data_IF_798634924168
#
_entry.id   IF_798634924168
#
_cell.length_a   1.000
_cell.length_b   1.000
_cell.length_c   1.000
_cell.angle_alpha   90.00
_cell.angle_beta   90.00
_cell.angle_gamma   90.00
#
_symmetry.space_group_name_H-M   'P 1'
#
loop_
_entity.id
_entity.type
_entity.pdbx_description
1 polymer ?
#
# COMPACT_ATOMS: atom_id res chain seq x y z
N UNK A 1 -11.33 -12.17 20.73
CA UNK A 1 -11.89 -11.39 19.42
C UNK A 1 -11.48 -11.67 17.83
N UNK A 2 -9.81 -11.45 17.25
CA UNK A 2 -9.27 -12.20 16.38
C UNK A 2 -9.82 -13.55 15.82
N UNK A 3 -9.57 -14.51 16.89
CA UNK A 3 -10.29 -16.09 16.28
C UNK A 3 -11.12 -16.12 16.12
N UNK A 4 -11.80 -15.05 16.12
CA UNK A 4 -13.75 -15.06 16.03
C UNK A 4 -13.86 -14.67 14.70
N UNK A 5 -13.23 -13.69 14.37
CA UNK A 5 -13.35 -13.26 13.04
C UNK A 5 -12.80 -13.96 11.77
N UNK A 6 -11.90 -14.29 12.45
CA UNK A 6 -10.97 -15.13 11.24
C UNK A 6 -11.86 -16.79 11.07
N UNK A 7 -12.79 -17.22 12.22
CA UNK A 7 -14.17 -18.09 11.67
C UNK A 7 -14.77 -17.80 10.84
N UNK A 8 -15.37 -17.07 10.98
CA UNK A 8 -16.49 -16.65 10.18
C UNK A 8 -16.10 -15.58 8.60
N UNK A 9 -16.71 -16.15 7.86
CA UNK A 9 -16.02 -15.77 5.99
C UNK A 9 -16.75 -14.54 5.89
N UNK A 10 -16.12 -13.31 6.13
CA UNK A 10 -16.41 -11.54 6.07
C UNK A 10 -16.03 -11.66 5.03
N UNK A 11 -16.26 -12.20 3.49
CA UNK A 11 -15.26 -12.11 2.26
C UNK A 11 -15.49 -10.95 1.86
N UNK A 12 -16.57 -10.24 1.83
CA UNK A 12 -17.15 -8.60 1.65
C UNK A 12 -16.69 -7.59 2.27
N UNK A 13 -16.40 -7.68 3.76
CA UNK A 13 -15.66 -7.00 4.57
C UNK A 13 -13.83 -7.05 4.22
N UNK A 14 -13.34 -8.17 3.76
CA UNK A 14 -12.00 -8.53 3.52
C UNK A 14 -12.00 -7.44 1.79
N UNK A 15 -12.67 -7.88 0.72
CA UNK A 15 -12.55 -7.10 -0.43
C UNK A 15 -12.62 -5.77 -0.53
N UNK A 16 -13.76 -5.14 0.81
CA UNK A 16 -13.93 -3.85 0.62
C UNK A 16 -12.81 -3.10 1.35
N UNK A 17 -11.92 -3.78 2.40
CA UNK A 17 -10.48 -3.28 2.71
C UNK A 17 -9.38 -3.85 1.49
N UNK A 18 -9.50 -4.71 0.78
CA UNK A 18 -8.68 -4.97 -0.22
C UNK A 18 -8.34 -3.79 -1.37
N UNK A 19 -9.82 -3.44 -1.52
CA UNK A 19 -9.79 -2.41 -2.47
C UNK A 19 -9.90 -1.19 -1.69
N UNK A 20 -9.94 -1.00 -0.53
CA UNK A 20 -9.61 -0.01 -0.18
C UNK A 20 -7.74 0.86 -0.02
N UNK A 21 -6.90 -0.49 0.15
CA UNK A 21 -5.92 -0.34 -0.17
C UNK A 21 -5.62 0.12 -1.51
N UNK A 22 -6.13 -0.62 -2.18
CA UNK A 22 -5.46 -0.43 -3.76
C UNK A 22 -6.01 0.78 -3.94
N UNK A 23 -7.08 1.46 -3.52
CA UNK A 23 -7.58 3.10 -3.90
C UNK A 23 -6.83 4.16 -3.39
N UNK A 24 -6.27 4.03 -2.22
CA UNK A 24 -5.46 4.53 -1.37
C UNK A 24 -4.04 4.74 -2.35
N UNK A 25 -3.52 3.64 -2.69
CA UNK A 25 -2.33 3.62 -3.29
C UNK A 25 -2.81 3.74 -4.84
N UNK A 26 -3.67 3.95 -5.20
CA UNK A 26 -3.77 5.11 -6.52
C UNK A 26 -3.69 6.78 -6.15
N UNK A 27 -4.12 7.22 -4.87
CA UNK A 27 -4.43 8.29 -4.46
C UNK A 27 -3.12 8.88 -4.13
N UNK A 28 -2.08 7.97 -3.24
CA UNK A 28 -1.01 8.34 -3.20
C UNK A 28 0.14 8.29 -4.78
N UNK A 29 0.01 7.42 -5.18
CA UNK A 29 0.19 7.88 -6.47
C UNK A 29 0.19 9.08 -7.44
N UNK A 30 -1.39 9.65 -7.47
CA UNK A 30 -1.46 10.50 -8.27
C UNK A 30 -0.43 11.69 -7.34
N UNK A 31 -0.86 11.93 -5.74
CA UNK A 31 -0.18 13.05 -5.66
C UNK A 31 1.37 12.78 -5.75
N UNK A 32 1.62 12.08 -5.76
CA UNK A 32 3.23 12.05 -5.84
C UNK A 32 3.76 12.83 -7.50
N UNK A 33 3.10 11.95 -8.57
CA UNK A 33 3.57 12.23 -9.96
C UNK A 33 2.75 13.84 -10.20
N UNK A 34 2.15 14.46 -9.14
CA UNK A 34 1.26 16.13 -9.01
C UNK A 34 2.44 16.75 -8.23
N UNK A 35 3.44 16.18 -7.43
CA UNK A 35 4.36 17.11 -6.99
C UNK A 35 5.83 16.05 -7.08
N UNK A 36 5.80 15.85 -8.28
CA UNK A 36 7.09 15.08 -8.82
C UNK A 36 8.43 16.53 -8.31
N UNK A 37 7.77 17.28 -8.71
CA UNK A 37 9.91 18.52 -8.75
C UNK A 37 9.88 18.47 -7.32
N UNK A 38 8.80 18.30 -6.27
CA UNK A 38 9.53 18.22 -4.92
C UNK A 38 9.65 16.87 -4.05
N UNK A 39 9.27 16.02 -5.05
CA UNK A 39 9.30 14.63 -4.27
C UNK A 39 11.06 13.93 -3.93
N UNK A 40 12.18 14.21 -4.56
CA UNK A 40 13.47 14.47 -4.51
C UNK A 40 14.10 14.50 -3.23
N UNK A 41 13.57 16.02 -2.97
CA UNK A 41 13.37 16.83 -1.13
C UNK A 41 12.92 16.59 -0.26
N UNK A 42 11.35 15.73 -0.77
CA UNK A 42 10.60 15.29 0.53
C UNK A 42 11.11 13.78 1.26
N UNK A 43 11.47 12.66 -0.15
CA UNK A 43 11.51 11.75 0.03
C UNK A 43 12.15 11.18 1.34
N UNK A 44 11.78 10.55 2.19
CA UNK A 44 12.53 10.23 3.70
C UNK A 44 13.04 9.03 3.24
N UNK A 45 12.67 8.20 2.80
CA UNK A 45 12.95 6.50 2.66
C UNK A 45 14.16 6.35 1.40
N UNK A 46 15.23 6.31 2.27
CA UNK A 46 16.34 6.05 1.96
C UNK A 46 16.36 5.28 0.15
N UNK A 47 15.89 4.27 0.28
CA UNK A 47 15.82 3.45 -0.78
C UNK A 47 14.67 4.05 -1.93
N UNK A 48 13.56 4.54 -1.45
CA UNK A 48 12.94 5.55 -2.19
C UNK A 48 14.11 6.89 -3.29
N UNK A 49 14.57 7.47 -2.41
CA UNK A 49 15.68 8.41 -2.72
C UNK A 49 16.84 8.01 -3.66
N UNK A 50 17.15 6.94 -3.59
CA UNK A 50 18.06 5.80 -4.09
C UNK A 50 17.45 5.84 -5.19
N UNK A 51 16.21 5.03 -5.48
CA UNK A 51 15.25 4.87 -7.12
C UNK A 51 14.87 6.28 -7.74
N UNK A 52 15.14 7.38 -7.58
CA UNK A 52 15.06 8.37 -7.64
C UNK A 52 15.62 8.87 -8.04
N UNK A 53 16.63 9.00 -7.64
CA UNK A 53 18.48 9.34 -8.41
C UNK A 53 18.68 8.22 -9.56
N UNK A 54 18.21 7.12 -9.68
CA UNK A 54 18.55 6.57 -10.20
C UNK A 54 18.00 6.47 -11.92
N UNK A 55 16.92 7.31 -11.97
CA UNK A 55 16.06 7.65 -12.82
C UNK A 55 16.12 9.59 -12.97
N UNK A 56 17.73 9.68 -12.48
CA UNK A 56 18.10 11.18 -12.64
C UNK A 56 16.75 12.28 -11.89
N UNK A 57 15.94 11.55 -11.29
CA UNK A 57 14.79 12.65 -10.71
C UNK A 57 13.74 12.45 -11.29
N UNK A 58 13.14 12.03 -12.15
CA UNK A 58 12.47 11.32 -12.71
C UNK A 58 11.10 9.89 -11.47
N UNK A 59 10.37 10.55 -11.21
CA UNK A 59 9.01 9.91 -10.44
C UNK A 59 8.93 7.79 -10.87
N UNK A 60 9.12 7.94 -12.34
CA UNK A 60 8.28 7.04 -13.19
C UNK A 60 9.20 5.42 -12.32
N UNK A 61 10.18 5.49 -12.05
CA UNK A 61 10.78 4.06 -11.81
C UNK A 61 10.16 3.83 -10.19
N UNK A 62 10.41 4.95 -9.20
CA UNK A 62 10.08 5.07 -7.90
C UNK A 62 8.39 4.57 -7.60
N UNK A 63 7.80 4.98 -8.72
CA UNK A 63 5.91 5.04 -8.58
C UNK A 63 6.03 3.67 -9.12
N UNK A 64 6.73 3.23 -10.38
CA UNK A 64 6.58 1.56 -10.87
C UNK A 64 6.86 0.37 -10.08
N UNK A 65 7.84 0.62 -9.09
CA UNK A 65 8.50 0.03 -8.04
C UNK A 65 7.28 -0.32 -6.89
N UNK A 66 6.78 1.01 -6.48
CA UNK A 66 5.61 1.33 -5.35
C UNK A 66 4.86 0.75 -5.83
N UNK A 67 4.22 0.64 -6.58
CA UNK A 67 2.84 0.30 -7.93
C UNK A 67 2.88 -1.26 -7.14
N UNK A 68 3.99 -1.97 -8.49
CA UNK A 68 4.91 -3.83 -8.17
C UNK A 68 4.41 -3.39 -6.89
N UNK A 69 4.90 -3.36 -6.03
CA UNK A 69 5.02 -3.63 -4.47
C UNK A 69 3.43 -3.79 -4.01
N UNK A 70 2.76 -3.23 -4.28
CA UNK A 70 1.63 -2.92 -3.48
C UNK A 70 0.58 -4.30 -4.04
N UNK A 71 0.75 -4.17 -5.88
CA UNK A 71 0.15 -5.36 -6.88
C UNK A 71 0.48 -6.82 -6.16
N UNK A 72 1.77 -6.84 -5.93
CA UNK A 72 2.21 -7.82 -5.50
C UNK A 72 1.67 -8.61 -3.88
N UNK A 73 1.89 -7.47 -3.11
CA UNK A 73 1.06 -7.67 -1.77
C UNK A 73 -0.23 -7.54 -1.63
N UNK A 74 -0.99 -6.96 -2.15
CA UNK A 74 -2.13 -7.77 -2.89
C UNK A 74 -2.64 -8.91 -3.16
N UNK A 75 -2.01 -9.25 -4.20
CA UNK A 75 -2.09 -10.75 -4.51
C UNK A 75 -1.56 -11.62 -3.76
N UNK A 76 -0.54 -11.66 -2.87
CA UNK A 76 0.10 -12.11 -1.62
C UNK A 76 -1.39 -12.24 -0.68
N UNK A 77 -1.98 -11.57 -0.42
CA UNK A 77 -2.95 -11.28 0.14
C UNK A 77 -4.00 -12.23 0.07
N UNK A 78 -4.65 -12.39 -1.08
CA UNK A 78 -5.93 -13.45 -1.59
C UNK A 78 -5.12 -14.38 -1.47
N UNK A 79 -3.96 -15.08 -1.69
CA UNK A 79 -3.00 -16.35 -1.55
C UNK A 79 -3.23 -16.79 0.06
N UNK A 80 -2.41 -15.81 0.62
CA UNK A 80 -2.53 -15.79 2.47
C UNK A 80 -4.16 -15.73 2.66
N UNK A 81 -4.89 -15.38 2.40
CA UNK A 81 -6.46 -15.90 2.73
C UNK A 81 -6.69 -16.93 2.37
N UNK A 82 -6.34 -17.75 1.11
CA UNK A 82 -7.17 -18.99 1.30
C UNK A 82 -6.22 -20.33 2.01
N UNK A 83 -4.50 -19.94 2.19
CA UNK A 83 -4.08 -20.79 3.23
C UNK A 83 -4.33 -20.72 4.23
N UNK A 84 -4.04 -19.68 5.42
CA UNK A 84 -4.39 -18.99 6.65
C UNK A 84 -5.08 -17.64 6.80
N UNK A 85 -6.60 -17.69 6.78
CA UNK A 85 -7.10 -16.68 7.12
C UNK A 85 -6.82 -15.72 8.04
N UNK A 86 -6.67 -16.13 9.24
CA UNK A 86 -5.84 -15.85 10.59
C UNK A 86 -4.52 -14.66 10.03
N UNK A 87 -3.79 -15.22 9.74
CA UNK A 87 -2.40 -14.16 9.06
C UNK A 87 -2.88 -13.35 7.74
N UNK A 88 -4.10 -13.45 7.14
CA UNK A 88 -4.20 -12.64 6.15
C UNK A 88 -5.33 -11.45 6.62
N UNK A 89 -6.19 -11.91 8.12
CA UNK A 89 -6.84 -10.91 8.34
C UNK A 89 -5.70 -9.76 9.11
N UNK A 90 -5.10 -10.47 9.63
CA UNK A 90 -3.94 -9.33 10.78
C UNK A 90 -3.19 -8.49 9.55
N UNK A 91 -2.88 -9.45 8.36
CA UNK A 91 -2.20 -8.63 7.18
C UNK A 91 -2.81 -7.43 6.53
N UNK A 92 -4.13 -7.69 6.58
CA UNK A 92 -4.70 -6.35 5.69
C UNK A 92 -5.52 -5.55 6.60
N UNK A 93 -5.61 -5.77 7.65
CA UNK A 93 -6.19 -4.80 9.03
C UNK A 93 -4.68 -3.83 9.36
N UNK A 94 -3.53 -4.58 9.61
CA UNK A 94 -2.50 -3.49 9.27
C UNK A 94 -1.72 -2.81 8.59
N UNK A 95 -2.20 -3.23 7.04
CA UNK A 95 -2.07 -2.57 5.62
C UNK A 95 -2.70 -1.78 5.76
N UNK A 96 -4.31 -1.49 5.93
CA UNK A 96 -5.76 -1.04 5.94
C UNK A 96 -5.00 0.68 6.71
N UNK A 97 -4.89 0.20 7.89
CA UNK A 97 -4.25 1.17 9.14
C UNK A 97 -3.21 1.97 8.67
N UNK A 98 -2.15 1.61 8.30
CA UNK A 98 -0.93 1.68 7.58
C UNK A 98 -0.95 3.04 6.46
N UNK A 99 -1.86 2.45 5.83
CA UNK A 99 -2.14 3.11 4.25
C UNK A 99 -3.02 4.58 4.50
N UNK A 100 -3.72 4.31 5.39
CA UNK A 100 -4.87 5.37 6.17
C UNK A 100 -3.95 6.76 7.08
N UNK A 101 -3.18 6.18 7.76
CA UNK A 101 -2.24 6.65 8.94
C UNK A 101 -0.88 7.58 7.05
N UNK A 102 -0.36 7.04 6.64
CA UNK A 102 0.24 7.74 5.32
C UNK A 102 -0.40 8.54 4.83
N UNK A 103 -1.70 8.14 4.31
CA UNK A 103 -2.44 9.04 3.76
C UNK A 103 -2.71 10.74 4.11
N UNK A 104 -2.82 10.18 5.54
CA UNK A 104 -3.42 11.43 6.83
C UNK A 104 -2.12 12.20 6.56
N UNK A 105 -0.80 11.57 7.16
CA UNK A 105 0.27 12.57 6.81
C UNK A 105 1.01 13.11 5.39
N UNK A 106 0.29 12.85 4.11
CA UNK A 106 1.18 12.95 3.28
C UNK A 106 -0.29 14.21 2.88
N UNK A 107 -1.17 13.87 2.87
CA UNK A 107 -2.91 14.56 3.27
C UNK A 107 -2.38 16.08 4.01
N UNK A 108 -1.38 16.13 4.98
CA UNK A 108 -1.41 17.70 5.61
C UNK A 108 -0.46 18.60 5.14
#
# INVERSE_FOLDING_TARGET
MIKLIAKQDHKIYFGVMWLAIGFISAIDLYWAVKNQDLMLEMEENPIGRWLLLKDDGDVALFMGVKMAGTTLALGLLICLYHYKKLYAWLSIISLTVAQFLLLHYLGQ
#
